data_IF_961911123649
#
_entry.id   IF_961911123649
#
_cell.length_a   1.000
_cell.length_b   1.000
_cell.length_c   1.000
_cell.angle_alpha   90.00
_cell.angle_beta   90.00
_cell.angle_gamma   90.00
#
_symmetry.space_group_name_H-M   'P 1'
#
loop_
_entity.id
_entity.type
_entity.pdbx_description
1 polymer ?
#
# COMPACT_ATOMS: atom_id res chain seq x y z
N UNK A 1 -29.03 -6.77 -1.83
CA UNK A 1 -28.20 -5.86 -0.77
C UNK A 1 -28.68 -6.44 0.38
N UNK A 2 -27.38 -6.32 1.61
CA UNK A 2 -28.28 -7.15 2.53
C UNK A 2 -28.00 -5.41 3.66
N UNK A 3 -29.14 -4.88 3.76
CA UNK A 3 -29.37 -3.66 4.72
C UNK A 3 -30.90 -3.96 4.97
N UNK A 4 -31.13 -3.43 6.47
CA UNK A 4 -33.07 -3.78 6.71
C UNK A 4 -33.49 -3.01 6.24
N UNK A 5 -34.90 -3.27 5.88
CA UNK A 5 -35.97 -2.38 5.89
C UNK A 5 -36.23 -1.46 7.04
N UNK A 6 -37.03 -0.50 6.73
CA UNK A 6 -37.41 0.38 7.26
C UNK A 6 -36.30 1.41 7.48
N UNK A 7 -36.78 2.38 8.61
CA UNK A 7 -36.04 3.66 9.29
C UNK A 7 -34.29 2.91 9.19
N UNK A 8 -34.04 1.83 9.49
CA UNK A 8 -32.61 1.20 9.42
C UNK A 8 -31.61 1.09 7.80
N UNK A 9 -33.00 1.02 7.03
CA UNK A 9 -32.15 0.94 5.68
C UNK A 9 -31.14 2.03 4.97
N UNK A 10 -29.95 1.28 4.94
CA UNK A 10 -28.88 2.21 4.41
C UNK A 10 -28.01 2.68 5.26
N UNK A 11 -28.35 2.73 6.60
CA UNK A 11 -27.70 3.04 7.85
C UNK A 11 -27.09 1.53 8.46
N UNK A 12 -27.57 0.14 8.93
CA UNK A 12 -27.08 -0.59 8.74
C UNK A 12 -26.52 -1.27 7.86
N UNK A 13 -24.84 -1.45 7.77
CA UNK A 13 -24.35 -2.36 6.74
C UNK A 13 -23.59 -3.21 6.97
N UNK A 14 -23.36 -4.41 6.25
CA UNK A 14 -22.41 -5.81 6.30
C UNK A 14 -21.34 -5.27 5.50
N UNK A 15 -20.12 -5.95 5.82
CA UNK A 15 -18.82 -5.99 5.24
C UNK A 15 -18.91 -6.80 4.09
N UNK A 16 -18.29 -6.85 2.99
CA UNK A 16 -17.70 -7.61 1.82
C UNK A 16 -17.04 -8.94 2.40
N UNK A 17 -17.27 -10.12 1.64
CA UNK A 17 -16.48 -11.20 2.31
C UNK A 17 -15.26 -11.00 2.49
N UNK A 18 -14.07 -9.80 1.59
CA UNK A 18 -12.78 -9.75 1.23
C UNK A 18 -12.29 -8.57 1.72
N UNK A 19 -13.40 -8.14 2.94
CA UNK A 19 -13.39 -6.72 3.53
C UNK A 19 -12.38 -6.77 4.81
N UNK A 20 -11.51 -6.11 4.61
CA UNK A 20 -10.71 -6.08 5.54
C UNK A 20 -10.66 -4.66 6.13
N UNK A 21 -10.22 -4.49 7.83
CA UNK A 21 -10.49 -3.04 8.44
C UNK A 21 -8.99 -2.95 8.97
N UNK A 22 -7.94 -1.43 8.61
CA UNK A 22 -7.18 -1.39 8.90
C UNK A 22 -6.85 -1.30 10.62
N UNK A 23 -5.88 -1.98 10.67
CA UNK A 23 -5.15 -1.80 12.56
C UNK A 23 -4.70 -0.27 12.82
N UNK A 24 -3.65 -0.14 11.18
CA UNK A 24 -3.23 1.31 11.76
C UNK A 24 -1.54 0.79 11.95
N UNK A 25 -0.52 1.71 11.36
CA UNK A 25 1.06 1.44 11.63
C UNK A 25 1.12 2.68 12.06
N UNK A 26 2.66 2.63 13.22
CA UNK A 26 3.20 3.92 13.21
C UNK A 26 4.00 4.83 12.16
N UNK A 27 3.70 6.08 11.95
CA UNK A 27 4.04 6.68 10.58
C UNK A 27 5.83 7.32 10.84
N UNK A 28 6.03 6.98 11.72
CA UNK A 28 7.77 8.23 11.99
C UNK A 28 8.57 7.11 11.56
N UNK A 29 8.30 5.59 11.08
CA UNK A 29 9.15 5.38 9.78
C UNK A 29 9.13 5.38 8.54
N UNK A 30 8.34 6.31 7.91
CA UNK A 30 7.82 6.12 6.33
C UNK A 30 8.39 7.63 6.43
N UNK A 31 8.12 8.35 7.07
CA UNK A 31 8.90 10.04 7.30
C UNK A 31 10.43 10.27 7.60
N UNK A 32 11.23 9.54 8.31
CA UNK A 32 12.50 9.37 8.66
C UNK A 32 12.79 8.53 6.81
N UNK A 33 12.17 7.57 6.14
CA UNK A 33 12.51 7.16 5.17
C UNK A 33 12.34 8.30 3.99
N UNK A 34 11.38 9.15 3.68
CA UNK A 34 11.30 10.14 2.83
C UNK A 34 12.15 11.30 3.19
N UNK A 35 12.88 11.33 4.36
CA UNK A 35 13.83 12.66 4.73
C UNK A 35 15.12 12.08 3.98
N UNK A 36 15.32 10.58 4.04
CA UNK A 36 16.67 9.59 3.33
C UNK A 36 16.50 9.70 2.03
N UNK A 37 15.59 10.35 1.51
CA UNK A 37 15.00 10.83 -0.29
C UNK A 37 14.77 11.52 -0.11
N UNK A 38 15.27 12.58 0.32
CA UNK A 38 15.40 14.28 -0.30
C UNK A 38 14.24 14.60 -0.32
N UNK A 39 13.26 14.07 0.85
CA UNK A 39 11.79 15.03 1.22
C UNK A 39 12.58 16.21 1.95
N UNK A 40 12.36 17.69 1.59
CA UNK A 40 12.77 19.29 2.65
C UNK A 40 11.37 18.67 3.54
N UNK A 41 11.72 19.20 5.06
CA UNK A 41 10.95 19.07 5.96
C UNK A 41 10.16 20.61 6.09
N UNK A 42 8.91 20.73 5.93
CA UNK A 42 8.29 22.09 6.32
C UNK A 42 9.52 23.11 7.22
N UNK A 43 9.48 22.53 7.81
CA UNK A 43 11.02 24.14 8.75
C UNK A 43 11.85 24.43 8.15
N UNK A 44 12.51 24.13 6.77
CA UNK A 44 13.52 24.69 5.75
C UNK A 44 13.17 24.46 4.74
N UNK A 45 11.90 24.70 4.00
CA UNK A 45 10.94 24.40 2.67
C UNK A 45 10.92 26.39 2.75
N UNK A 46 11.48 26.66 1.82
CA UNK A 46 11.59 28.13 0.91
C UNK A 46 10.60 28.10 0.03
N UNK A 47 8.89 28.80 0.00
CA UNK A 47 8.05 28.44 -1.09
C UNK A 47 8.96 28.99 -2.37
N UNK A 48 9.23 30.36 -1.99
CA UNK A 48 10.20 31.41 -3.33
C UNK A 48 11.01 30.72 -3.52
N UNK A 49 11.93 29.86 -3.20
CA UNK A 49 12.98 28.80 -3.96
C UNK A 49 12.18 27.81 -4.92
N UNK A 50 11.25 27.15 -4.17
CA UNK A 50 10.53 25.60 -4.75
C UNK A 50 8.75 25.95 -5.11
N UNK A 51 8.61 26.52 -5.98
CA UNK A 51 6.84 27.36 -5.58
C UNK A 51 6.51 26.10 -6.19
N UNK A 52 6.82 24.89 -7.29
CA UNK A 52 6.63 23.81 -7.62
C UNK A 52 7.11 22.29 -6.90
N UNK A 53 7.38 22.47 -5.77
CA UNK A 53 7.49 21.38 -5.01
C UNK A 53 6.02 20.90 -4.88
N UNK A 54 5.90 19.34 -4.81
CA UNK A 54 4.54 18.84 -4.03
C UNK A 54 4.76 18.41 -2.62
N UNK A 55 3.41 18.89 -1.68
CA UNK A 55 3.41 18.80 -0.33
C UNK A 55 3.29 17.55 -0.12
N UNK A 56 4.03 16.84 0.50
CA UNK A 56 3.94 15.52 1.26
C UNK A 56 3.25 15.51 3.13
N UNK A 57 1.65 14.94 2.98
CA UNK A 57 1.12 15.34 4.09
C UNK A 57 1.04 13.42 4.61
N UNK A 58 1.05 13.30 5.51
CA UNK A 58 1.29 12.02 6.30
C UNK A 58 -0.10 12.25 7.52
N UNK A 59 -1.18 11.29 7.75
CA UNK A 59 -2.49 11.64 8.17
C UNK A 59 -2.83 13.00 8.66
N UNK A 60 -3.21 13.46 7.27
CA UNK A 60 -3.42 15.08 7.28
C UNK A 60 -2.09 15.97 7.67
N UNK A 61 -1.23 15.68 8.34
CA UNK A 61 -0.24 16.76 8.88
C UNK A 61 0.99 17.17 7.78
N UNK A 62 1.13 18.00 7.63
CA UNK A 62 1.84 18.63 6.43
C UNK A 62 3.37 18.42 7.16
N UNK A 63 4.42 17.56 6.74
CA UNK A 63 5.58 17.41 6.82
C UNK A 63 6.75 17.66 6.23
N UNK A 64 6.19 18.44 4.86
CA UNK A 64 7.49 18.62 3.87
C UNK A 64 7.33 18.53 2.47
N UNK A 65 8.18 18.86 1.55
CA UNK A 65 7.79 18.88 0.89
C UNK A 65 9.00 17.97 -0.61
N UNK A 66 8.52 17.50 -1.90
CA UNK A 66 9.37 16.97 -2.65
C UNK A 66 9.51 17.67 -3.98
N UNK A 67 11.00 17.64 -4.42
CA UNK A 67 10.35 18.10 -6.27
C UNK A 67 10.07 17.25 -7.52
N UNK A 68 10.71 16.10 -6.88
CA UNK A 68 10.58 14.53 -7.96
C UNK A 68 9.44 13.72 -6.90
N UNK A 69 7.99 14.63 -6.84
CA UNK A 69 7.39 13.03 -6.16
C UNK A 69 6.84 12.10 -7.17
N UNK A 70 7.12 12.16 -8.16
CA UNK A 70 6.74 10.75 -9.17
C UNK A 70 7.82 9.69 -8.80
N UNK A 71 9.00 9.99 -8.98
CA UNK A 71 10.07 9.10 -7.99
C UNK A 71 9.95 8.96 -6.42
N UNK A 72 9.43 9.55 -5.85
CA UNK A 72 9.22 9.30 -4.04
C UNK A 72 7.67 7.99 -4.22
N UNK A 73 6.70 8.46 -4.75
CA UNK A 73 5.88 7.80 -5.01
C UNK A 73 5.84 5.95 -5.20
N UNK A 74 6.94 6.15 -6.17
CA UNK A 74 7.09 4.83 -6.62
C UNK A 74 8.48 3.81 -5.77
N UNK A 75 9.23 4.28 -4.97
CA UNK A 75 9.95 4.21 -4.07
C UNK A 75 9.28 3.77 -2.61
N UNK A 76 7.93 4.63 -2.42
CA UNK A 76 7.23 4.46 -1.33
C UNK A 76 6.33 3.29 -1.51
N UNK A 77 5.62 2.93 -2.76
CA UNK A 77 5.06 2.17 -3.42
C UNK A 77 5.84 0.50 -3.36
N UNK A 78 6.86 0.65 -4.14
CA UNK A 78 7.88 -0.78 -3.55
C UNK A 78 7.97 -0.90 -2.42
N UNK A 79 8.58 -0.18 -1.44
CA UNK A 79 8.55 -0.36 0.08
C UNK A 79 7.28 -1.01 0.59
N UNK A 80 6.09 -0.71 0.21
CA UNK A 80 4.45 -1.53 0.46
C UNK A 80 4.31 -3.01 -0.15
N UNK A 81 4.82 -2.71 -1.45
CA UNK A 81 4.40 -3.82 -2.06
C UNK A 81 5.60 -4.94 -1.38
N UNK A 82 6.80 -4.53 -1.18
CA UNK A 82 7.46 -5.82 -0.58
C UNK A 82 7.32 -5.77 1.14
N UNK A 83 6.38 -5.44 1.59
CA UNK A 83 6.06 -5.51 3.05
C UNK A 83 6.82 -5.12 4.22
N UNK A 84 8.09 -4.07 3.47
CA UNK A 84 9.23 -2.99 4.53
C UNK A 84 8.07 -1.93 4.87
N UNK A 85 7.12 -1.50 4.53
CA UNK A 85 6.02 -0.88 5.37
C UNK A 85 4.75 -1.26 5.01
N UNK A 86 4.08 -1.64 6.36
CA UNK A 86 2.55 -2.04 6.14
C UNK A 86 2.08 -2.09 5.12
N UNK A 87 0.94 -3.39 4.85
CA UNK A 87 0.43 -3.26 3.49
C UNK A 87 -0.87 -2.52 3.54
N UNK A 88 -1.35 -2.13 4.55
CA UNK A 88 -2.58 -0.80 5.06
C UNK A 88 -2.19 0.65 4.71
N UNK A 89 -1.18 0.52 4.48
CA UNK A 89 -0.35 2.19 4.39
C UNK A 89 -1.18 2.72 2.81
N UNK A 90 -2.19 3.58 3.28
CA UNK A 90 -2.54 4.52 1.98
C UNK A 90 -1.62 5.43 1.50
N UNK A 91 -1.77 5.81 -0.36
CA UNK A 91 -0.34 5.89 -0.65
C UNK A 91 -1.88 7.45 -1.94
N UNK A 92 -1.48 8.64 -1.94
CA UNK A 92 -2.40 9.24 -2.70
C UNK A 92 -1.75 10.62 -3.49
N UNK A 93 -1.38 10.33 -4.70
CA UNK A 93 -0.59 11.32 -5.77
C UNK A 93 -2.03 12.33 -5.89
N UNK A 94 -2.30 13.37 -5.54
CA UNK A 94 -3.11 14.45 -6.58
C UNK A 94 -1.54 15.27 -7.17
N UNK A 95 -1.75 15.38 -8.24
CA UNK A 95 -1.56 15.90 -9.43
C UNK A 95 -1.65 17.05 -9.54
N UNK A 96 -2.99 17.32 -9.60
CA UNK A 96 -3.26 19.01 -9.64
C UNK A 96 -3.31 19.83 -8.82
N UNK A 97 -3.35 19.46 -7.55
CA UNK A 97 -3.36 19.73 -6.19
C UNK A 97 -1.48 19.92 -5.30
N UNK A 98 -0.97 19.36 -6.31
CA UNK A 98 0.60 19.07 -6.18
C UNK A 98 0.43 18.36 -4.41
N UNK A 99 -0.17 17.57 -4.16
CA UNK A 99 0.11 16.32 -2.98
C UNK A 99 0.30 14.87 -2.79
N UNK A 100 1.20 14.64 -1.66
CA UNK A 100 1.59 13.83 -1.67
C UNK A 100 0.87 12.77 -0.52
N UNK A 101 -0.43 12.49 -0.45
CA UNK A 101 -1.08 12.08 0.95
C UNK A 101 -0.69 10.62 1.55
N UNK A 102 0.16 10.49 2.82
CA UNK A 102 -0.11 8.87 2.97
C UNK A 102 -0.72 9.30 4.51
N UNK A 103 -1.94 7.41 4.53
CA UNK A 103 -2.54 7.26 5.70
C UNK A 103 -1.86 6.33 6.24
N UNK A 104 -1.07 6.22 7.47
CA UNK A 104 -1.20 4.80 8.48
C UNK A 104 -2.14 4.89 8.99
N UNK A 105 -3.18 5.29 9.42
CA UNK A 105 -4.16 5.21 10.67
C UNK A 105 -4.67 4.46 10.51
N UNK A 106 -5.86 3.23 11.63
CA UNK A 106 -7.01 2.50 11.39
C UNK A 106 -8.33 2.56 11.01
N UNK A 107 -8.66 1.78 10.94
CA UNK A 107 -10.49 2.28 10.56
C UNK A 107 -10.66 2.48 8.99
N UNK A 108 -9.55 1.92 8.16
CA UNK A 108 -9.81 2.36 6.60
C UNK A 108 -10.46 1.24 6.35
N UNK A 109 -11.65 1.21 5.49
CA UNK A 109 -12.06 -0.33 5.15
C UNK A 109 -11.36 -0.39 3.40
N UNK A 110 -11.21 -1.65 3.49
CA UNK A 110 -10.03 -2.07 2.58
C UNK A 110 -9.97 -3.49 1.49
N UNK A 111 -9.91 -3.63 0.62
CA UNK A 111 -10.51 -4.60 -0.48
C UNK A 111 -8.74 -5.42 -0.88
N UNK A 112 -8.59 -6.49 -1.12
CA UNK A 112 -7.53 -7.16 -1.64
C UNK A 112 -7.52 -6.85 -3.11
N UNK A 113 -6.56 -6.64 -4.12
CA UNK A 113 -7.08 -6.17 -5.41
C UNK A 113 -5.94 -7.16 -6.00
N UNK A 114 -6.42 -7.45 -7.39
CA UNK A 114 -4.77 -8.27 -8.31
C UNK A 114 -4.38 -6.84 -8.85
N UNK A 115 -2.93 -6.59 -9.31
CA UNK A 115 -1.84 -5.84 -9.31
C UNK A 115 -1.92 -6.41 -10.74
N UNK A 116 -1.99 -5.12 -11.66
CA UNK A 116 -1.06 -5.04 -12.54
C UNK A 116 0.42 -4.52 -13.09
N UNK A 117 1.09 -5.01 -13.80
CA UNK A 117 2.31 -4.63 -14.25
C UNK A 117 2.13 -3.48 -15.34
N UNK A 118 3.00 -2.28 -15.16
CA UNK A 118 2.42 -1.01 -15.36
C UNK A 118 4.07 -0.74 -15.99
N UNK A 119 5.42 -1.10 -16.01
CA UNK A 119 6.30 -0.57 -16.13
C UNK A 119 6.35 -1.15 -17.61
N UNK A 120 6.40 -0.31 -18.29
CA UNK A 120 6.17 -0.47 -19.79
C UNK A 120 7.81 -1.34 -20.44
N UNK A 121 8.96 -1.13 -19.50
CA UNK A 121 9.92 -2.30 -19.40
C UNK A 121 9.77 -3.64 -19.55
N UNK A 122 8.77 -4.03 -18.64
CA UNK A 122 8.67 -5.19 -18.53
C UNK A 122 8.02 -5.83 -19.58
N UNK A 123 8.34 -7.16 -19.87
CA UNK A 123 7.50 -8.02 -21.18
C UNK A 123 5.84 -8.66 -20.91
N UNK A 124 5.85 -8.05 -19.46
CA UNK A 124 4.46 -8.58 -19.24
C UNK A 124 3.81 -7.47 -18.46
N UNK A 125 4.24 -6.34 -19.45
CA UNK A 125 3.38 -4.45 -19.19
C UNK A 125 2.09 -5.07 -19.78
N UNK A 126 1.27 -4.57 -18.80
CA UNK A 126 -0.92 -3.89 -19.21
C UNK A 126 -0.86 -5.50 -19.09
N UNK A 127 -0.44 -6.38 -18.11
CA UNK A 127 -0.97 -8.19 -17.69
C UNK A 127 -1.00 -8.27 -16.26
N UNK A 128 -1.77 -8.99 -15.67
CA UNK A 128 -1.58 -9.10 -14.44
C UNK A 128 -0.01 -9.52 -13.65
N UNK A 129 0.06 -9.55 -12.33
CA UNK A 129 1.16 -9.83 -11.73
C UNK A 129 1.11 -11.70 -11.18
N UNK A 130 0.01 -11.65 -11.00
CA UNK A 130 -0.48 -12.94 -11.10
C UNK A 130 -0.51 -13.81 -12.40
N UNK A 131 0.54 -14.75 -12.15
CA UNK A 131 0.97 -15.59 -13.37
C UNK A 131 0.28 -17.41 -13.19
N UNK A 132 0.03 -18.10 -14.04
CA UNK A 132 -0.16 -19.19 -13.41
C UNK A 132 0.51 -20.11 -12.91
N UNK A 133 1.95 -20.03 -12.66
CA UNK A 133 2.65 -20.55 -12.15
C UNK A 133 2.02 -20.09 -10.24
N UNK A 134 2.06 -19.20 -10.15
CA UNK A 134 1.54 -18.44 -8.77
C UNK A 134 0.85 -19.63 -8.15
N UNK A 135 -0.33 -19.94 -9.15
CA UNK A 135 -1.47 -20.67 -8.36
C UNK A 135 -0.99 -22.14 -8.53
N UNK A 136 0.18 -22.55 -8.86
CA UNK A 136 0.21 -24.38 -9.12
C UNK A 136 1.09 -24.00 -7.54
N UNK A 137 1.98 -23.18 -7.40
CA UNK A 137 2.31 -23.06 -6.66
C UNK A 137 1.61 -22.91 -5.19
N UNK A 138 0.41 -22.26 -4.89
CA UNK A 138 -0.53 -22.15 -4.04
C UNK A 138 -1.52 -23.33 -3.73
N UNK A 139 -1.41 -24.10 -4.83
CA UNK A 139 -1.84 -25.79 -5.02
C UNK A 139 -1.03 -26.89 -4.51
N UNK A 140 0.14 -26.77 -4.51
CA UNK A 140 1.42 -27.41 -4.15
C UNK A 140 1.55 -27.21 -2.26
N UNK A 141 1.28 -25.96 -2.39
CA UNK A 141 0.82 -25.60 -0.80
C UNK A 141 0.18 -26.40 0.04
N UNK A 142 -1.18 -26.28 -0.44
CA UNK A 142 -2.14 -27.17 0.15
C UNK A 142 -1.83 -28.56 0.31
N UNK A 143 -0.97 -29.27 -0.07
CA UNK A 143 -0.34 -30.75 -0.20
C UNK A 143 0.85 -31.00 0.37
N UNK A 144 1.58 -29.56 0.70
CA UNK A 144 2.16 -29.66 2.12
C UNK A 144 1.97 -30.44 3.64
N UNK A 145 1.97 -31.51 3.71
CA UNK A 145 1.08 -32.61 4.96
C UNK A 145 2.36 -31.62 5.73
N UNK A 146 1.48 -32.76 7.46
CA UNK A 146 2.35 -32.12 8.51
C UNK A 146 3.42 -33.04 8.88
N UNK A 147 3.99 -34.01 8.07
CA UNK A 147 5.29 -35.47 7.84
C UNK A 147 6.00 -34.86 7.23
N UNK A 148 6.09 -33.24 6.78
CA UNK A 148 7.43 -32.62 6.08
C UNK A 148 7.98 -32.36 7.09
N UNK A 149 9.40 -32.54 6.76
CA UNK A 149 10.51 -31.26 8.04
C UNK A 149 9.84 -30.29 7.84
N UNK A 150 10.17 -29.32 9.17
CA UNK A 150 9.57 -28.24 9.30
C UNK A 150 10.49 -27.14 8.31
N UNK A 151 11.67 -27.77 8.25
CA UNK A 151 12.60 -26.25 7.33
C UNK A 151 12.59 -26.63 6.23
N UNK A 152 12.44 -27.62 5.57
CA UNK A 152 11.77 -28.08 3.98
C UNK A 152 10.44 -27.57 3.73
N UNK A 153 9.53 -27.54 4.89
CA UNK A 153 8.21 -26.81 4.69
C UNK A 153 8.31 -25.26 5.06
N UNK A 154 9.02 -24.75 5.43
CA UNK A 154 9.68 -22.78 5.68
C UNK A 154 10.04 -22.34 4.38
N UNK A 155 10.88 -23.57 3.46
CA UNK A 155 11.64 -23.08 2.44
C UNK A 155 10.38 -23.55 1.23
N UNK A 156 9.46 -24.07 1.03
CA UNK A 156 8.63 -23.97 0.38
C UNK A 156 7.06 -23.44 0.40
N UNK A 157 7.07 -23.23 1.53
CA UNK A 157 5.35 -22.25 1.66
C UNK A 157 5.65 -21.17 1.23
N UNK A 158 4.91 -20.55 0.36
CA UNK A 158 4.36 -18.92 -0.08
C UNK A 158 4.04 -18.31 0.48
N UNK A 159 2.43 -19.39 1.31
CA UNK A 159 1.86 -18.56 1.93
C UNK A 159 2.02 -17.37 3.49
N UNK A 160 1.42 -16.63 3.81
CA UNK A 160 1.52 -15.21 4.38
C UNK A 160 1.59 -15.94 5.81
N UNK A 161 2.82 -15.67 6.29
CA UNK A 161 2.59 -15.69 8.28
C UNK A 161 1.96 -14.63 8.45
#
# INVERSE_FOLDING_TARGET
AETPEGQACGLVKNLALMCYITVGSPSEPIIDFMMKRNMEILEEYEPLRSPNATKVFVNGVWVGVHRDPAHLVSNVQSLRRRHWISHEVSLVRDIRDREFKIFTDAGRVCRPLFVIENDAKNPNCGNLVLTKEHILRLEEDKELGADMDPEEREERFMGWE
#
